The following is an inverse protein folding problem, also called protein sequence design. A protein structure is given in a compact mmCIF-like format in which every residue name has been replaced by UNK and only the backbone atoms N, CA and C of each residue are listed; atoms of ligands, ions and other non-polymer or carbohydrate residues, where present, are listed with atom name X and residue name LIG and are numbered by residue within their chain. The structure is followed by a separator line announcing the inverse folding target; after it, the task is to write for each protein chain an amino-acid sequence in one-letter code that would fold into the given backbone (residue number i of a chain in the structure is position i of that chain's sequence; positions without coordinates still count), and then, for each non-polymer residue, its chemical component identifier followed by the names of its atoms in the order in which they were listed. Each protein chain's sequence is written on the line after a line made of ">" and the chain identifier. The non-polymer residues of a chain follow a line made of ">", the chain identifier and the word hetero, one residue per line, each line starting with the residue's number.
data_IF_524340714933
#
_entry.id   IF_524340714933
#
_cell.length_a   1.000
_cell.length_b   1.000
_cell.length_c   1.000
_cell.angle_alpha   90.00
_cell.angle_beta   90.00
_cell.angle_gamma   90.00
#
_symmetry.space_group_name_H-M   'P 1'
#
loop_
_entity.id
_entity.type
_entity.pdbx_description
1 polymer ?
#
# COMPACT_ATOMS: atom_id res chain seq x y z
N UNK A 1 -9.64 7.17 3.34
CA UNK A 1 -8.73 6.56 3.27
C UNK A 1 -7.43 7.52 2.51
N UNK A 2 -6.49 7.15 3.68
CA UNK A 2 -5.11 8.22 3.17
C UNK A 2 -4.50 7.20 3.47
N UNK A 3 -3.48 8.10 2.08
CA UNK A 3 -1.81 7.35 2.41
C UNK A 3 -1.47 6.80 3.47
N UNK A 4 -1.35 7.91 4.41
CA UNK A 4 -0.85 8.04 5.77
C UNK A 4 -1.59 6.43 6.75
N UNK A 5 -2.66 6.68 6.49
CA UNK A 5 -3.56 5.55 7.08
C UNK A 5 -3.13 4.32 6.64
N UNK A 6 -3.29 4.01 5.03
CA UNK A 6 -2.69 2.79 4.96
C UNK A 6 -1.24 2.52 5.43
N UNK A 7 -0.12 3.13 5.40
CA UNK A 7 0.86 3.14 5.91
C UNK A 7 0.70 2.38 7.62
N UNK A 8 -0.03 3.06 8.47
CA UNK A 8 -0.20 2.60 8.95
C UNK A 8 -0.98 1.20 9.77
N UNK A 9 -1.88 0.27 8.85
CA UNK A 9 -2.31 -0.32 8.96
C UNK A 9 -1.71 -1.40 8.59
N UNK A 10 -1.01 -1.67 7.06
CA UNK A 10 -0.19 -2.14 6.63
C UNK A 10 1.19 -2.34 6.88
N UNK A 11 1.63 -1.75 7.72
CA UNK A 11 3.17 -1.41 8.73
C UNK A 11 3.15 -2.47 9.40
N UNK A 12 2.12 -3.16 10.00
CA UNK A 12 2.15 -3.71 10.84
C UNK A 12 2.76 -5.14 10.57
N UNK A 13 2.50 -5.65 9.07
CA UNK A 13 3.21 -6.67 8.63
C UNK A 13 4.45 -6.51 8.21
N UNK A 14 4.97 -5.39 7.78
CA UNK A 14 6.57 -5.21 7.53
C UNK A 14 6.98 -4.08 7.15
N UNK A 15 7.97 -3.90 6.70
CA UNK A 15 8.65 -2.85 5.98
C UNK A 15 7.94 -2.17 4.64
N UNK A 16 7.13 -0.66 4.43
CA UNK A 16 6.30 -0.34 3.26
C UNK A 16 7.78 0.24 2.21
N UNK A 17 7.88 -0.24 1.08
CA UNK A 17 8.56 0.83 0.69
C UNK A 17 7.87 1.79 -0.44
N UNK A 18 6.56 1.43 -0.82
CA UNK A 18 5.46 2.50 -1.51
C UNK A 18 4.32 2.53 -0.99
N UNK A 19 3.44 3.61 -1.39
CA UNK A 19 2.05 3.18 -0.90
C UNK A 19 1.50 4.28 -2.10
N UNK A 20 0.60 4.25 -2.73
CA UNK A 20 -0.05 4.91 -3.27
C UNK A 20 -1.33 4.95 -3.58
N UNK A 21 -2.09 5.87 -3.87
CA UNK A 21 -3.67 6.10 -3.63
C UNK A 21 -3.30 6.36 -5.29
N UNK A 22 -5.03 5.62 -6.32
CA UNK A 22 -5.01 5.74 -7.71
C UNK A 22 -6.04 6.95 -7.60
N UNK A 23 -6.03 7.89 -7.57
CA UNK A 23 -7.36 9.22 -7.12
C UNK A 23 -7.74 8.96 -8.98
N UNK A 24 -9.29 9.35 -8.76
CA UNK A 24 -9.75 9.25 -10.00
C UNK A 24 -9.52 10.73 -11.17
N UNK A 25 -9.39 10.29 -12.08
CA UNK A 25 -8.34 11.73 -13.17
C UNK A 25 -9.93 11.67 -13.57
N UNK A 26 -11.10 11.23 -14.22
CA UNK A 26 -11.88 11.47 -15.59
C UNK A 26 -13.16 11.20 -14.17
N UNK A 27 -14.14 11.48 -14.82
CA UNK A 27 -15.53 11.84 -14.65
C UNK A 27 -16.48 10.10 -13.97
N UNK A 28 -16.12 9.85 -15.09
CA UNK A 28 -16.63 8.14 -15.24
C UNK A 28 -16.09 7.27 -14.16
N UNK A 29 -14.71 7.76 -13.97
CA UNK A 29 -13.87 6.95 -12.67
C UNK A 29 -14.61 7.90 -11.23
N UNK A 30 -14.61 9.27 -10.94
CA UNK A 30 -15.63 9.53 -9.80
C UNK A 30 -16.37 8.95 -9.74
N UNK A 31 -17.59 8.60 -11.01
CA UNK A 31 -18.96 8.01 -10.88
C UNK A 31 -19.10 6.86 -10.36
N UNK A 32 -17.58 6.15 -9.92
CA UNK A 32 -17.32 4.76 -9.27
C UNK A 32 -17.32 4.82 -8.02
N UNK A 33 -17.18 5.52 -7.17
CA UNK A 33 -17.36 5.86 -6.04
C UNK A 33 -16.40 4.84 -4.92
N UNK A 34 -15.31 4.62 -5.50
CA UNK A 34 -14.73 3.80 -5.20
C UNK A 34 -12.74 3.72 -5.86
N UNK A 35 -11.64 3.99 -4.74
CA UNK A 35 -10.73 4.44 -5.28
C UNK A 35 -10.07 3.00 -4.87
N UNK A 36 -8.98 2.95 -5.83
CA UNK A 36 -8.00 1.57 -5.62
C UNK A 36 -6.92 2.47 -5.24
N UNK A 37 -5.61 1.20 -5.00
CA UNK A 37 -4.04 2.03 -3.94
C UNK A 37 -3.39 0.54 -4.30
N UNK A 38 -2.26 0.76 -4.37
CA UNK A 38 -0.98 0.08 -3.68
C UNK A 38 -0.19 0.08 -2.62
N UNK A 39 0.23 -0.77 -2.25
CA UNK A 39 0.91 -0.96 -1.58
C UNK A 39 2.29 -2.03 -1.17
N UNK A 40 3.47 -1.62 -1.39
CA UNK A 40 4.68 -2.09 -1.96
C UNK A 40 5.24 -2.49 -0.41
N UNK A 41 5.72 -4.10 0.23
CA UNK A 41 6.41 -4.26 0.78
C UNK A 41 7.90 -4.31 -0.09
N UNK A 42 9.44 -4.85 1.22
CA UNK A 42 10.30 -4.96 1.37
C UNK A 42 10.44 -5.98 0.88
N UNK A 43 9.39 -6.97 1.26
CA UNK A 43 9.72 -9.06 0.62
C UNK A 43 8.62 -9.15 0.41
N UNK A 44 8.21 -10.13 -0.10
CA UNK A 44 7.22 -11.13 -0.14
C UNK A 44 6.29 -11.48 0.79
N UNK A 45 6.82 -12.34 1.40
CA UNK A 45 6.28 -12.54 2.88
C UNK A 45 5.61 -11.64 3.79
N UNK A 46 5.92 -10.28 3.93
CA UNK A 46 5.10 -9.29 4.30
C UNK A 46 3.87 -9.03 3.74
N UNK A 47 4.18 -8.95 2.42
CA UNK A 47 2.91 -8.75 1.72
C UNK A 47 1.81 -10.16 1.59
N UNK A 48 1.96 -11.36 1.85
CA UNK A 48 1.44 -12.47 1.82
C UNK A 48 0.75 -12.28 3.40
N UNK A 49 1.92 -12.19 4.69
CA UNK A 49 1.02 -11.47 5.91
C UNK A 49 -0.03 -10.36 5.45
N UNK A 50 0.07 -9.44 5.32
CA UNK A 50 -0.92 -8.62 5.20
C UNK A 50 -2.25 -8.86 4.42
N UNK A 51 -1.69 -9.33 3.20
CA UNK A 51 -2.95 -9.72 2.48
C UNK A 51 -4.01 -10.52 3.40
N UNK A 52 -3.52 -11.81 3.82
CA UNK A 52 -3.62 -12.66 4.80
C UNK A 52 -4.88 -11.86 5.83
N UNK A 53 -4.13 -11.18 6.61
CA UNK A 53 -5.11 -10.51 7.64
C UNK A 53 -5.93 -9.26 7.24
N UNK A 54 -5.48 -8.49 5.93
CA UNK A 54 -6.59 -7.62 5.93
C UNK A 54 -7.85 -7.51 4.81
N UNK A 55 -7.28 -8.81 3.96
CA UNK A 55 -8.14 -9.01 2.77
C UNK A 55 -9.69 -9.08 2.78
N UNK A 56 -10.85 -8.37 2.85
CA UNK A 56 -12.01 -8.20 3.41
C UNK A 56 -12.29 -7.67 4.73
N UNK A 57 -11.65 -7.09 5.44
CA UNK A 57 -11.46 -6.66 6.63
C UNK A 57 -11.81 -4.83 6.05
N UNK A 58 -12.70 -4.62 6.95
CA UNK A 58 -14.00 -3.35 6.81
C UNK A 58 -12.89 -2.01 7.40
N UNK A 59 -12.50 -0.96 6.64
CA UNK A 59 -11.95 0.02 7.16
C UNK A 59 -13.00 1.22 6.97
N UNK A 60 -13.17 2.13 8.16
CA UNK A 60 -14.35 2.97 7.58
C UNK A 60 -15.63 2.50 7.38
N UNK A 61 -16.20 1.66 7.77
CA UNK A 61 -17.19 1.05 7.04
C UNK A 61 -16.97 0.22 5.33
N UNK A 62 -15.86 0.89 4.87
CA UNK A 62 -16.05 -0.08 3.47
C UNK A 62 -14.79 -1.25 3.49
N UNK A 63 -15.89 -2.51 3.03
CA UNK A 63 -14.86 -3.77 2.74
C UNK A 63 -13.43 -3.87 2.20
N UNK A 64 -12.04 -3.86 2.30
CA UNK A 64 -11.22 -3.89 1.24
C UNK A 64 -11.03 -5.22 0.66
N UNK A 65 -10.57 -5.10 -0.54
CA UNK A 65 -10.19 -6.57 -1.33
C UNK A 65 -8.81 -5.97 -1.30
N UNK A 66 -7.75 -7.01 -1.55
CA UNK A 66 -6.80 -6.92 -1.81
C UNK A 66 -6.18 -8.04 -2.74
N UNK A 67 -5.75 -7.46 -3.68
CA UNK A 67 -5.14 -8.62 -4.81
C UNK A 67 -3.36 -8.59 -5.09
N UNK A 68 -2.82 -9.14 -5.88
CA UNK A 68 -1.62 -9.18 -6.08
C UNK A 68 -1.10 -8.48 -7.73
N UNK A 69 -0.41 -6.96 -7.26
CA UNK A 69 0.02 -6.17 -8.30
C UNK A 69 1.33 -6.67 -8.52
N UNK A 70 1.41 -6.11 -9.84
CA UNK A 70 3.10 -6.03 -10.61
C UNK A 70 3.87 -5.90 -10.11
N UNK A 71 5.27 -6.71 -10.08
CA UNK A 71 5.97 -6.79 -9.38
C UNK A 71 6.88 -5.35 -9.56
N UNK A 72 6.93 -4.38 -8.85
CA UNK A 72 7.74 -2.94 -9.11
C UNK A 72 9.15 -3.45 -8.71
N UNK A 73 10.18 -3.07 -9.25
CA UNK A 73 11.54 -2.75 -9.22
C UNK A 73 11.35 -1.91 -7.90
N UNK A 74 12.52 -2.19 -6.84
CA UNK A 74 12.57 -1.31 -5.47
C UNK A 74 12.79 0.38 -5.82
N UNK A 75 12.04 0.90 -5.42
CA UNK A 75 12.29 2.61 -5.57
C UNK A 75 13.52 2.80 -5.20
N UNK A 76 14.19 3.00 -5.98
CA UNK A 76 15.88 3.70 -5.32
C UNK A 76 15.48 4.47 -4.42
N UNK A 77 14.95 4.34 -2.90
CA UNK A 77 14.74 5.31 -1.41
C UNK A 77 16.32 5.59 -1.38
N UNK A 78 16.88 7.09 -1.65
CA UNK A 78 18.13 7.19 -1.36
C UNK A 78 18.52 7.07 -0.02
N UNK A 79 20.20 6.37 0.01
CA UNK A 79 19.92 6.01 1.26
C UNK A 79 20.06 7.12 2.51
N UNK A 80 19.37 6.44 3.99
CA UNK A 80 19.43 7.63 4.52
C UNK A 80 21.07 8.20 5.30
N UNK A 81 20.83 9.30 5.04
CA UNK A 81 22.18 9.72 5.74
C UNK A 81 22.80 9.60 7.32
N UNK A 82 21.80 8.57 7.56
CA UNK A 82 22.51 7.45 9.18
C UNK A 82 23.29 5.95 8.45
N UNK A 83 23.57 6.23 7.47
CA UNK A 83 24.10 5.04 6.88
C UNK A 83 25.14 5.05 6.14
N UNK A 84 26.15 6.49 6.29
CA UNK A 84 26.91 7.12 5.72
C UNK A 84 28.10 7.30 6.56
N UNK A 85 28.33 6.80 8.35
CA UNK A 85 29.06 6.96 9.82
C UNK A 85 29.36 5.40 9.58
N UNK A 86 29.89 4.59 9.08
CA UNK A 86 30.52 3.39 9.26
C UNK A 86 31.73 3.70 8.34
#
# INVERSE_FOLDING_TARGET
>A
ITEEFLCQQFGKYGNITSVKIMYPRTEEEKKRNRNCGFVSFESRPQAEAAKHNLDGVSFYGMVIRIGWGKSVGRPVVAPSPSQLLA
#
